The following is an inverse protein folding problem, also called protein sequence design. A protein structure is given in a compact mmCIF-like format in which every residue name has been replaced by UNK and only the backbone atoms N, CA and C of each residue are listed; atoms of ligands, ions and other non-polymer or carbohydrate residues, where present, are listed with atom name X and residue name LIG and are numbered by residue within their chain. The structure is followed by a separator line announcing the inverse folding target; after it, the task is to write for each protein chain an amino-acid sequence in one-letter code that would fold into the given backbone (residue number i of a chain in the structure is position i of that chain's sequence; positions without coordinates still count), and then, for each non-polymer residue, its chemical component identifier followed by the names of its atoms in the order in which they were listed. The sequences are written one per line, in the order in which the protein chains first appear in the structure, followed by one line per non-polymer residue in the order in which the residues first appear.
data_IF_253758395204
#
_entry.id   IF_253758395204
#
_cell.length_a   1.000
_cell.length_b   1.000
_cell.length_c   1.000
_cell.angle_alpha   90.00
_cell.angle_beta   90.00
_cell.angle_gamma   90.00
#
_symmetry.space_group_name_H-M   'P 1'
#
loop_
_entity.id
_entity.type
_entity.pdbx_description
1 polymer ?
#
# COMPACT_ATOMS: atom_id res chain seq x y z
N UNK A 1 13.03 30.61 -7.39
CA UNK A 1 12.50 29.48 -6.67
C UNK A 1 12.88 28.19 -6.49
N UNK A 2 13.43 27.29 -5.71
CA UNK A 2 13.73 25.83 -5.77
C UNK A 2 13.12 25.08 -5.24
N UNK A 3 12.44 23.68 -5.50
CA UNK A 3 11.89 23.04 -4.24
C UNK A 3 12.89 21.90 -4.17
N UNK A 4 12.77 21.40 -2.84
CA UNK A 4 13.79 20.08 -2.06
C UNK A 4 12.87 19.26 -1.62
N UNK A 5 13.02 17.83 -2.38
CA UNK A 5 12.74 16.82 -1.21
C UNK A 5 13.30 16.04 -1.00
N UNK A 6 13.63 15.49 0.25
CA UNK A 6 14.66 14.74 1.35
C UNK A 6 14.00 13.33 0.70
N UNK A 7 15.26 12.12 0.57
CA UNK A 7 15.13 10.89 0.42
C UNK A 7 16.72 10.32 0.74
N UNK A 8 16.19 9.39 1.53
CA UNK A 8 17.34 8.36 1.70
C UNK A 8 17.67 7.32 0.55
N UNK A 9 17.00 7.19 -0.66
CA UNK A 9 17.54 6.33 -1.04
C UNK A 9 18.40 7.23 -2.57
N UNK A 10 19.03 6.61 -2.95
CA UNK A 10 20.25 6.25 -3.69
C UNK A 10 19.58 7.12 -5.30
N UNK A 11 19.71 8.56 -4.80
CA UNK A 11 18.51 9.11 -6.29
C UNK A 11 19.49 8.65 -7.63
N UNK A 12 20.47 8.83 -7.36
CA UNK A 12 21.66 8.44 -8.84
C UNK A 12 21.00 6.90 -9.61
N UNK A 13 20.46 6.18 -8.98
CA UNK A 13 20.27 5.10 -9.12
C UNK A 13 18.54 4.68 -9.22
N UNK A 14 18.01 5.29 -8.08
CA UNK A 14 16.53 5.15 -8.22
C UNK A 14 15.44 6.11 -8.73
N UNK A 15 16.43 7.55 -9.51
CA UNK A 15 15.42 8.59 -9.78
C UNK A 15 15.17 7.88 -11.28
N UNK A 16 13.72 8.20 -12.03
CA UNK A 16 13.26 8.06 -13.36
C UNK A 16 12.54 9.46 -13.73
N UNK A 17 12.28 9.26 -14.92
CA UNK A 17 11.07 10.05 -15.38
C UNK A 17 10.46 9.30 -16.57
N UNK A 18 9.17 9.18 -16.44
CA UNK A 18 7.81 8.80 -17.06
C UNK A 18 6.96 9.58 -17.63
N UNK A 19 6.79 9.91 -19.09
CA UNK A 19 5.80 10.49 -19.84
C UNK A 19 4.61 9.59 -20.25
N UNK A 20 3.77 10.10 -19.83
CA UNK A 20 1.99 9.54 -20.49
C UNK A 20 1.06 10.62 -20.92
N UNK A 21 0.92 10.18 -21.84
CA UNK A 21 0.06 10.90 -23.02
C UNK A 21 -1.94 10.11 -22.42
N UNK A 22 -2.71 10.78 -22.66
CA UNK A 22 -3.49 10.83 -22.65
C UNK A 22 -4.36 11.85 -23.49
N UNK A 23 -5.43 11.80 -24.50
CA UNK A 23 -5.97 12.69 -25.62
C UNK A 23 -5.37 14.05 -25.92
N UNK A 24 -4.00 13.58 -26.33
CA UNK A 24 -3.11 14.69 -26.63
C UNK A 24 -2.57 15.98 -25.26
N UNK A 25 -2.71 15.09 -24.04
CA UNK A 25 -2.22 15.90 -22.71
C UNK A 25 -1.26 14.68 -22.16
N UNK A 26 0.02 15.75 -22.13
CA UNK A 26 1.49 14.69 -22.08
C UNK A 26 1.91 15.06 -20.55
N UNK A 27 1.74 14.32 -19.45
CA UNK A 27 1.92 14.12 -18.20
C UNK A 27 3.32 13.52 -17.71
N UNK A 28 4.36 14.47 -16.92
CA UNK A 28 5.41 13.80 -16.73
C UNK A 28 5.61 13.54 -15.28
N UNK A 29 5.62 12.62 -14.81
CA UNK A 29 6.37 12.13 -13.01
C UNK A 29 7.60 11.71 -13.38
N UNK A 30 8.12 12.47 -11.88
CA UNK A 30 9.14 12.20 -11.98
C UNK A 30 9.23 11.04 -10.23
N UNK A 31 9.41 10.16 -9.92
CA UNK A 31 9.79 9.28 -8.58
C UNK A 31 11.07 8.92 -8.38
N UNK A 32 11.10 8.80 -6.70
CA UNK A 32 12.51 7.91 -6.22
C UNK A 32 11.07 7.27 -5.20
N UNK A 33 11.64 5.68 -4.49
CA UNK A 33 10.90 5.30 -4.00
C UNK A 33 11.56 4.00 -3.16
N UNK A 34 11.29 4.11 -1.58
CA UNK A 34 12.10 3.16 -0.68
C UNK A 34 10.99 2.68 -0.16
N UNK A 35 10.68 1.55 0.49
CA UNK A 35 9.90 0.96 1.28
C UNK A 35 9.96 0.87 2.43
N UNK A 36 10.79 0.93 3.54
CA UNK A 36 11.61 0.02 4.59
C UNK A 36 10.64 0.47 6.07
N UNK A 37 9.91 1.94 5.14
CA UNK A 37 8.70 2.05 6.94
C UNK A 37 7.69 2.49 6.03
N UNK A 38 7.08 1.70 5.28
CA UNK A 38 5.87 1.53 4.26
C UNK A 38 4.69 1.08 5.41
N UNK A 39 3.55 1.73 5.40
CA UNK A 39 1.99 1.87 6.25
C UNK A 39 1.00 1.94 5.28
N UNK A 40 -0.31 1.61 6.17
CA UNK A 40 -1.24 2.14 5.70
C UNK A 40 -2.29 3.64 5.67
N UNK A 41 -2.98 3.81 5.48
CA UNK A 41 -3.45 5.35 5.68
C UNK A 41 -4.00 5.49 6.93
N UNK A 42 -4.01 5.69 7.98
CA UNK A 42 -4.95 5.84 9.12
C UNK A 42 -4.48 4.73 10.27
N UNK A 43 -3.45 3.34 9.31
CA UNK A 43 -3.15 3.00 10.90
C UNK A 43 -2.49 3.64 12.04
N UNK A 44 -2.55 3.29 13.35
CA UNK A 44 -1.66 3.79 14.63
C UNK A 44 -0.92 2.86 14.83
N UNK A 45 0.13 3.56 14.81
CA UNK A 45 1.67 2.81 15.02
C UNK A 45 1.79 2.87 16.25
N UNK A 46 1.71 1.61 16.71
CA UNK A 46 2.02 1.50 17.67
C UNK A 46 3.57 1.39 18.21
N UNK A 47 4.04 2.02 18.74
CA UNK A 47 5.19 1.74 19.44
C UNK A 47 5.85 3.12 17.93
N UNK A 48 5.38 4.32 18.05
CA UNK A 48 5.83 5.42 17.50
C UNK A 48 7.38 5.80 17.88
N UNK A 49 7.03 5.78 18.95
CA UNK A 49 8.74 6.47 19.63
C UNK A 49 9.80 5.23 19.51
N UNK A 50 9.67 4.82 19.26
CA UNK A 50 10.56 3.00 19.09
C UNK A 50 10.75 2.96 17.74
N UNK A 51 9.89 3.01 16.66
CA UNK A 51 9.68 3.33 15.17
C UNK A 51 10.63 4.51 14.78
N UNK A 52 10.29 5.44 15.53
CA UNK A 52 10.85 6.88 15.11
C UNK A 52 12.41 6.58 15.22
N UNK A 53 12.97 6.24 16.27
CA UNK A 53 14.46 5.84 16.70
C UNK A 53 15.10 4.75 15.70
N UNK A 54 14.03 3.81 15.31
CA UNK A 54 14.75 3.17 14.38
C UNK A 54 14.74 4.17 12.60
N UNK A 55 13.68 4.47 12.59
CA UNK A 55 13.05 5.57 11.32
C UNK A 55 14.86 6.46 11.46
N UNK A 56 15.07 6.65 12.68
CA UNK A 56 16.24 7.60 12.56
C UNK A 56 17.22 7.03 12.28
N UNK A 57 17.80 6.32 12.68
CA UNK A 57 18.88 5.23 12.54
C UNK A 57 19.07 4.99 10.98
N UNK A 58 17.95 4.17 10.59
CA UNK A 58 17.55 3.88 9.17
C UNK A 58 18.19 4.68 8.68
N UNK A 59 17.48 6.46 8.51
CA UNK A 59 17.63 7.46 7.48
C UNK A 59 19.48 7.50 7.91
N UNK A 60 20.42 7.53 8.85
CA UNK A 60 21.34 7.58 9.18
C UNK A 60 22.39 7.02 8.13
N UNK A 61 21.76 5.62 8.18
CA UNK A 61 21.85 4.16 7.53
C UNK A 61 22.21 4.41 6.09
N UNK A 62 21.20 5.64 5.17
CA UNK A 62 20.73 5.58 3.76
C UNK A 62 19.61 4.45 4.10
N UNK A 63 19.02 4.24 4.61
CA UNK A 63 17.89 2.92 4.36
C UNK A 63 16.84 3.07 4.86
N UNK A 64 16.11 4.63 5.73
CA UNK A 64 14.75 4.85 5.51
C UNK A 64 14.16 4.95 4.01
N UNK A 65 12.92 4.39 4.24
CA UNK A 65 12.17 4.79 3.09
C UNK A 65 11.07 5.75 3.07
N UNK A 66 11.27 6.45 1.47
CA UNK A 66 10.45 7.13 1.02
C UNK A 66 9.78 7.25 -0.29
N UNK A 67 8.63 7.71 -0.32
CA UNK A 67 8.25 7.82 -1.99
C UNK A 67 7.86 9.29 -2.14
N UNK A 68 8.79 9.73 -3.02
CA UNK A 68 8.87 11.54 -3.08
C UNK A 68 8.42 11.37 -4.91
N UNK A 69 7.03 12.08 -5.25
CA UNK A 69 6.43 12.36 -6.50
C UNK A 69 6.34 13.57 -6.88
N UNK A 70 7.13 14.16 -7.87
CA UNK A 70 7.20 15.45 -8.89
C UNK A 70 6.39 15.51 -10.12
N UNK A 71 5.29 15.70 -10.06
CA UNK A 71 4.17 15.86 -11.49
C UNK A 71 4.48 17.13 -12.01
N UNK A 72 4.69 17.05 -13.20
CA UNK A 72 4.62 18.26 -14.51
C UNK A 72 3.53 18.28 -15.20
N UNK A 73 2.87 18.76 -15.14
CA UNK A 73 1.59 19.23 -16.04
C UNK A 73 2.11 20.09 -17.16
N UNK A 74 1.67 20.20 -18.42
CA UNK A 74 1.45 20.68 -19.82
C UNK A 74 0.80 21.73 -19.79
N UNK A 75 -0.63 22.00 -19.14
CA UNK A 75 -1.52 22.67 -18.76
C UNK A 75 -1.46 23.95 -17.56
N UNK A 76 -1.74 24.99 -17.87
CA UNK A 76 -1.97 25.81 -16.78
C UNK A 76 -2.63 25.18 -15.94
N UNK A 77 -2.48 25.58 -14.36
CA UNK A 77 -3.74 24.98 -13.55
C UNK A 77 -3.88 25.84 -12.29
N UNK A 78 -5.45 25.96 -11.94
CA UNK A 78 -5.60 26.73 -11.08
C UNK A 78 -4.82 26.33 -9.58
N UNK A 79 -5.05 26.82 -8.63
CA UNK A 79 -4.90 26.65 -7.36
C UNK A 79 -5.90 25.41 -6.81
N UNK A 80 -7.05 25.33 -6.88
CA UNK A 80 -7.71 24.26 -6.72
C UNK A 80 -7.34 22.89 -7.98
N UNK A 81 -7.48 23.46 -8.96
CA UNK A 81 -6.75 22.73 -10.19
C UNK A 81 -5.70 21.32 -9.35
N UNK A 82 -4.72 22.35 -9.04
CA UNK A 82 -3.33 21.93 -8.52
C UNK A 82 -3.29 20.75 -7.18
N UNK A 83 -4.14 21.43 -6.50
CA UNK A 83 -5.02 20.46 -5.29
C UNK A 83 -5.51 19.24 -5.73
N UNK A 84 -6.80 19.47 -6.70
CA UNK A 84 -7.33 18.53 -6.98
C UNK A 84 -6.86 17.23 -7.88
N UNK A 85 -5.10 17.62 -8.53
CA UNK A 85 -4.66 16.68 -8.99
C UNK A 85 -3.84 15.93 -8.27
N UNK A 86 -3.47 15.90 -6.61
CA UNK A 86 -3.09 14.99 -6.13
C UNK A 86 -3.65 14.20 -5.38
N UNK A 87 -5.37 13.80 -6.07
CA UNK A 87 -6.25 12.55 -5.51
C UNK A 87 -5.83 11.25 -6.86
N UNK A 88 -5.58 11.45 -7.91
CA UNK A 88 -4.95 10.94 -8.85
C UNK A 88 -3.72 10.84 -8.97
N UNK A 89 -2.76 11.10 -8.27
CA UNK A 89 -1.46 11.28 -7.82
C UNK A 89 -1.29 10.05 -6.55
N UNK A 90 -2.01 10.20 -6.03
CA UNK A 90 -2.27 9.31 -4.41
C UNK A 90 -2.87 8.06 -4.94
N UNK A 91 -3.76 8.03 -5.51
CA UNK A 91 -4.36 6.72 -6.16
C UNK A 91 -3.46 6.20 -7.05
N UNK A 92 -2.91 6.35 -7.73
CA UNK A 92 -2.01 5.86 -8.55
C UNK A 92 -0.66 4.90 -8.13
N UNK A 93 -0.35 6.43 -6.94
CA UNK A 93 0.81 5.71 -5.91
C UNK A 93 0.30 4.28 -5.50
N UNK A 94 -0.51 4.23 -4.97
CA UNK A 94 -1.53 3.22 -4.00
C UNK A 94 -1.44 2.35 -4.66
N UNK A 95 -2.21 2.34 -6.28
CA UNK A 95 -2.16 1.14 -6.99
C UNK A 95 -0.66 0.44 -7.68
N UNK A 96 -0.06 1.23 -7.52
CA UNK A 96 1.40 1.05 -7.98
C UNK A 96 1.87 -0.20 -6.97
N UNK A 97 1.69 0.38 -5.60
CA UNK A 97 2.00 -0.19 -4.64
C UNK A 97 1.68 -1.30 -4.84
N UNK A 98 0.16 -2.02 -4.36
CA UNK A 98 -1.06 -2.64 -4.67
C UNK A 98 -0.21 -3.54 -5.84
N UNK A 99 -0.21 -3.30 -6.91
CA UNK A 99 0.46 -3.87 -8.20
C UNK A 99 1.99 -4.74 -8.37
N UNK A 100 2.42 -4.23 -7.10
CA UNK A 100 3.69 -4.72 -6.62
C UNK A 100 3.45 -5.83 -5.40
N UNK A 101 2.39 -5.94 -4.94
CA UNK A 101 1.59 -7.09 -3.89
C UNK A 101 1.93 -6.36 -2.68
N UNK A 102 2.48 -5.18 -2.09
CA UNK A 102 2.27 -4.37 -1.41
C UNK A 102 0.89 -3.91 -0.55
N UNK A 103 0.38 -4.00 0.43
CA UNK A 103 -1.18 -4.11 1.32
C UNK A 103 -0.97 -2.55 1.44
N UNK A 104 0.29 -2.24 1.68
CA UNK A 104 0.17 -0.26 2.44
C UNK A 104 0.30 0.32 1.35
N UNK A 105 -0.57 1.99 1.55
CA UNK A 105 -0.80 2.92 0.73
C UNK A 105 0.32 3.69 0.48
N UNK A 106 1.58 3.64 1.34
CA UNK A 106 2.63 4.32 1.57
C UNK A 106 3.56 4.13 2.36
N UNK A 107 4.61 5.23 2.59
CA UNK A 107 5.65 5.74 3.73
C UNK A 107 5.09 6.53 4.74
N UNK A 108 5.83 6.67 5.68
CA UNK A 108 5.58 7.70 7.00
C UNK A 108 5.84 8.59 6.58
N UNK A 109 6.48 9.11 5.16
CA UNK A 109 6.95 10.11 5.31
C UNK A 109 7.12 10.47 3.81
N UNK A 110 6.23 10.04 2.78
CA UNK A 110 5.75 10.50 1.37
C UNK A 110 5.75 11.94 0.86
N UNK A 111 6.31 12.21 0.21
CA UNK A 111 6.63 13.98 -0.65
C UNK A 111 5.92 13.77 -2.06
N UNK A 112 5.24 15.13 -2.37
CA UNK A 112 4.65 15.37 -3.46
C UNK A 112 4.57 16.74 -3.66
N UNK A 113 4.63 16.64 -5.24
CA UNK A 113 4.64 18.15 -5.97
C UNK A 113 3.90 18.20 -7.33
N UNK A 114 3.40 19.45 -7.85
CA UNK A 114 2.80 19.25 -8.60
C UNK A 114 3.27 20.87 -9.01
N UNK A 115 4.01 20.57 -10.38
CA UNK A 115 4.52 21.91 -10.77
C UNK A 115 3.45 21.77 -12.54
N UNK A 116 3.23 23.44 -12.65
CA UNK A 116 2.46 23.61 -13.65
C UNK A 116 3.05 25.23 -14.56
N UNK A 117 2.79 25.47 -15.69
CA UNK A 117 2.94 26.37 -16.32
C UNK A 117 2.26 27.69 -15.96
N UNK A 118 2.84 28.96 -15.88
CA UNK A 118 1.42 29.72 -15.99
C UNK A 118 1.02 29.93 -17.04
N UNK A 119 -0.15 30.50 -17.12
CA UNK A 119 -0.73 30.57 -18.48
C UNK A 119 -2.20 31.01 -18.03
N UNK A 120 -2.91 32.27 -18.65
CA UNK A 120 -4.24 32.32 -18.42
C UNK A 120 -5.57 31.12 -18.78
N UNK A 121 -5.68 30.49 -19.81
CA UNK A 121 -6.43 29.40 -19.27
C UNK A 121 -5.99 28.54 -18.34
N UNK A 122 -6.00 28.59 -16.98
CA UNK A 122 -6.45 27.76 -16.12
C UNK A 122 -7.40 26.52 -16.40
N UNK A 123 -6.51 25.38 -16.03
CA UNK A 123 -7.79 24.43 -15.32
C UNK A 123 -7.93 24.07 -13.89
N UNK A 124 -9.35 23.64 -13.74
CA UNK A 124 -9.78 23.84 -11.95
C UNK A 124 -9.76 22.35 -11.43
N UNK A 125 -10.42 21.69 -13.15
CA UNK A 125 -10.81 20.42 -12.71
C UNK A 125 -9.92 19.33 -13.54
N UNK A 126 -8.98 18.45 -12.20
CA UNK A 126 -7.93 17.55 -12.26
C UNK A 126 -8.24 16.47 -11.92
N UNK A 127 -9.55 16.10 -12.03
CA UNK A 127 -9.69 14.31 -11.00
C UNK A 127 -9.31 13.62 -11.51
N UNK A 128 -9.70 12.40 -10.74
CA UNK A 128 -9.14 11.24 -12.01
C UNK A 128 -10.41 10.71 -13.10
N UNK A 129 -10.94 10.85 -13.42
CA UNK A 129 -11.72 11.25 -14.28
C UNK A 129 -11.89 12.10 -15.70
N UNK A 130 -10.41 12.99 -15.21
CA UNK A 130 -10.51 13.92 -16.70
C UNK A 130 -8.83 13.94 -16.98
N UNK A 131 -9.04 14.37 -18.51
CA UNK A 131 -7.81 13.87 -19.15
C UNK A 131 -6.46 14.48 -18.96
N UNK A 132 -6.06 15.29 -18.18
CA UNK A 132 -5.40 15.73 -17.39
C UNK A 132 -4.71 14.64 -16.03
N UNK A 133 -5.86 14.27 -15.18
CA UNK A 133 -5.68 13.20 -14.42
C UNK A 133 -5.23 11.65 -14.67
N UNK A 134 -5.89 11.43 -15.93
CA UNK A 134 -5.40 9.99 -16.36
C UNK A 134 -4.05 9.61 -16.89
N UNK A 135 -3.50 11.08 -17.68
CA UNK A 135 -2.51 11.01 -17.99
C UNK A 135 -1.46 11.30 -16.82
N UNK A 136 -1.74 11.70 -16.02
CA UNK A 136 -0.78 12.14 -14.63
C UNK A 136 -0.86 11.25 -13.63
N UNK A 137 -2.58 10.18 -13.87
CA UNK A 137 -1.70 8.70 -12.99
C UNK A 137 -0.97 7.65 -13.10
N UNK A 138 -1.16 7.65 -14.78
CA UNK A 138 -0.31 6.84 -15.83
C UNK A 138 1.13 7.05 -15.36
N UNK A 139 1.64 8.11 -15.81
CA UNK A 139 2.95 9.11 -15.40
C UNK A 139 3.25 8.32 -14.52
N UNK A 140 2.21 8.82 -13.22
CA UNK A 140 2.84 8.38 -11.83
C UNK A 140 2.97 7.15 -11.34
N UNK A 141 2.11 6.18 -11.65
CA UNK A 141 2.00 4.24 -12.24
C UNK A 141 3.33 3.98 -12.34
N UNK A 142 3.85 4.54 -13.59
CA UNK A 142 4.64 4.02 -14.58
C UNK A 142 6.13 4.91 -13.76
N UNK A 143 5.84 5.68 -13.10
CA UNK A 143 7.06 6.34 -12.60
C UNK A 143 7.98 5.41 -11.23
N UNK A 144 6.79 5.30 -10.19
CA UNK A 144 6.60 4.70 -9.36
C UNK A 144 7.03 3.50 -9.19
N UNK A 145 6.20 2.19 -10.33
CA UNK A 145 6.61 1.01 -10.32
C UNK A 145 8.21 0.84 -11.00
N UNK A 146 8.34 1.42 -11.91
CA UNK A 146 9.89 1.45 -12.20
C UNK A 146 10.71 1.76 -11.40
N UNK A 147 10.56 2.95 -10.30
CA UNK A 147 11.11 2.82 -8.68
C UNK A 147 11.60 1.85 -8.08
N UNK A 148 10.04 0.86 -7.14
CA UNK A 148 10.16 -0.23 -7.45
C UNK A 148 10.55 -0.89 -7.68
N UNK A 149 10.59 -2.07 -8.53
CA UNK A 149 11.63 -2.54 -9.67
C UNK A 149 13.01 -2.81 -9.89
N UNK A 150 13.34 -1.24 -9.94
CA UNK A 150 15.12 -1.09 -9.87
C UNK A 150 15.44 -1.66 -8.45
N UNK A 151 14.43 -1.10 -7.30
CA UNK A 151 15.28 -1.53 -6.04
C UNK A 151 14.81 -3.10 -5.44
N UNK A 152 14.35 -3.76 -6.57
CA UNK A 152 13.69 -4.74 -6.46
C UNK A 152 12.80 -5.51 -4.59
N UNK A 153 12.45 -4.58 -4.74
CA UNK A 153 11.57 -3.84 -3.20
C UNK A 153 10.25 -5.21 -3.57
N UNK A 154 10.46 -6.08 -2.33
CA UNK A 154 9.32 -7.17 -2.55
C UNK A 154 8.42 -7.06 -1.08
N UNK A 155 7.34 -7.27 -0.91
CA UNK A 155 6.67 -7.15 -0.05
C UNK A 155 7.20 -8.50 0.97
N UNK A 156 7.28 -7.79 2.46
CA UNK A 156 7.48 -8.79 3.30
C UNK A 156 6.19 -10.34 3.27
N UNK A 157 6.59 -11.61 3.31
CA UNK A 157 5.66 -12.43 3.77
C UNK A 157 4.67 -11.95 4.38
N UNK A 158 3.37 -12.24 4.14
CA UNK A 158 2.20 -11.76 5.63
C UNK A 158 2.58 -12.86 6.94
N UNK A 159 2.41 -12.27 7.38
CA UNK A 159 2.75 -13.31 8.58
C UNK A 159 1.28 -13.52 9.44
N UNK A 160 1.40 -14.81 10.24
CA UNK A 160 -0.18 -14.58 10.93
C UNK A 160 -0.31 -13.19 11.92
N UNK A 161 0.52 -12.85 12.24
CA UNK A 161 0.86 -11.38 13.50
C UNK A 161 0.47 -10.07 12.35
N UNK A 162 0.65 -10.01 11.37
CA UNK A 162 0.27 -8.87 10.53
C UNK A 162 -0.95 -9.45 10.01
N UNK A 163 -1.64 -10.61 9.50
CA UNK A 163 -2.58 -10.80 9.62
C UNK A 163 -3.70 -10.43 10.78
N UNK A 164 -3.57 -10.85 11.79
CA UNK A 164 -4.23 -10.64 13.45
C UNK A 164 -3.98 -8.87 13.54
N UNK A 165 -2.82 -8.42 12.67
CA UNK A 165 -3.24 -6.53 13.12
C UNK A 165 -3.96 -5.98 12.13
N UNK A 166 -4.17 -6.30 11.30
CA UNK A 166 -5.04 -6.09 10.27
C UNK A 166 -6.29 -6.19 10.40
N UNK A 167 -6.63 -7.18 11.49
CA UNK A 167 -8.01 -7.53 12.12
C UNK A 167 -8.78 -6.61 12.80
N UNK A 168 -7.50 -5.94 13.59
CA UNK A 168 -7.95 -5.16 14.68
C UNK A 168 -7.68 -5.81 16.02
N UNK A 169 -6.64 -7.17 15.54
CA UNK A 169 -6.38 -8.49 16.66
C UNK A 169 -4.85 -8.13 16.92
N UNK A 170 -4.33 -6.83 16.92
CA UNK A 170 -3.23 -6.77 18.04
C UNK A 170 -2.88 -7.42 19.11
N UNK A 171 -1.37 -8.04 19.77
CA UNK A 171 -1.60 -8.88 21.27
C UNK A 171 -1.90 -8.46 22.57
N UNK A 172 -1.65 -6.73 22.38
CA UNK A 172 -2.22 -5.93 23.54
C UNK A 172 -4.18 -6.68 23.26
N UNK A 173 -4.68 -6.69 22.61
CA UNK A 173 -5.65 -6.53 22.41
C UNK A 173 -6.35 -8.16 22.66
N UNK A 174 -6.05 -8.69 21.98
CA UNK A 174 -6.06 -10.61 22.54
C UNK A 174 -5.77 -10.67 23.56
N UNK A 175 -4.47 -10.43 24.45
CA UNK A 175 -4.25 -10.44 25.76
C UNK A 175 -5.47 -9.64 27.16
N UNK A 176 -6.08 -8.49 26.31
CA UNK A 176 -7.14 -8.09 27.25
C UNK A 176 -8.65 -9.08 26.79
N UNK A 177 -8.54 -9.44 25.63
CA UNK A 177 -9.85 -10.22 25.49
C UNK A 177 -9.91 -11.52 26.13
N UNK A 178 -9.08 -12.25 26.39
CA UNK A 178 -8.33 -13.51 26.81
C UNK A 178 -8.45 -12.92 28.64
N UNK A 179 -8.49 -12.31 29.28
CA UNK A 179 -7.81 -11.78 30.66
C UNK A 179 -6.82 -12.65 31.08
N UNK A 180 -5.97 -12.65 30.15
CA UNK A 180 -4.88 -13.41 30.69
C UNK A 180 -3.68 -12.77 31.56
N UNK A 181 -3.47 -13.44 33.00
CA UNK A 181 -2.87 -12.20 33.84
C UNK A 181 -1.08 -12.83 33.18
N UNK A 182 -0.93 -13.28 32.58
CA UNK A 182 0.19 -13.52 31.58
C UNK A 182 1.26 -12.20 31.98
N UNK A 183 2.30 -11.53 31.84
CA UNK A 183 3.29 -9.90 31.28
C UNK A 183 3.19 -10.35 29.86
N UNK A 184 2.58 -9.15 29.36
CA UNK A 184 2.65 -8.54 27.88
C UNK A 184 3.53 -9.51 27.00
N UNK A 185 5.01 -9.67 27.29
CA UNK A 185 6.28 -10.66 26.79
C UNK A 185 5.69 -11.94 26.89
N UNK A 186 5.36 -12.86 27.66
CA UNK A 186 5.21 -14.06 27.77
C UNK A 186 3.64 -14.06 27.03
N UNK A 187 2.83 -13.11 26.67
CA UNK A 187 1.59 -13.52 26.25
C UNK A 187 2.38 -13.11 24.86
N UNK A 188 3.01 -12.88 24.06
CA UNK A 188 3.46 -12.35 22.96
C UNK A 188 4.66 -13.90 22.26
N UNK A 189 4.76 -14.02 23.08
CA UNK A 189 5.81 -15.57 23.26
C UNK A 189 4.92 -16.67 22.83
N UNK A 190 3.35 -16.50 23.76
CA UNK A 190 2.93 -17.55 23.33
C UNK A 190 2.10 -17.46 22.40
N UNK A 191 1.38 -16.01 21.99
CA UNK A 191 0.82 -16.31 20.36
C UNK A 191 1.48 -16.76 19.47
N UNK A 192 3.27 -16.05 19.55
CA UNK A 192 3.81 -16.40 17.88
C UNK A 192 4.05 -18.31 18.19
N UNK A 193 4.05 -18.80 19.02
CA UNK A 193 4.11 -20.09 19.19
C UNK A 193 2.83 -20.71 18.25
N UNK A 194 1.94 -19.77 18.82
CA UNK A 194 0.37 -20.43 18.39
C UNK A 194 0.47 -20.55 16.94
N UNK A 195 0.63 -19.21 16.69
CA UNK A 195 0.61 -18.51 15.16
C UNK A 195 1.59 -19.53 14.74
N UNK A 196 2.86 -19.74 14.86
CA UNK A 196 3.74 -20.83 14.09
C UNK A 196 3.21 -22.22 13.81
N UNK A 197 2.09 -22.60 14.19
CA UNK A 197 1.22 -23.74 14.30
C UNK A 197 0.53 -23.85 12.72
N UNK A 198 0.95 -24.80 11.46
CA UNK A 198 0.47 -25.15 10.34
C UNK A 198 -1.15 -25.03 10.33
N UNK A 199 -1.74 -25.43 11.14
CA UNK A 199 -3.18 -25.49 11.40
C UNK A 199 -4.19 -23.81 11.53
N UNK A 200 -3.22 -23.08 12.48
CA UNK A 200 -3.38 -22.12 12.92
C UNK A 200 -3.41 -20.62 11.69
N UNK A 201 -2.11 -21.51 11.05
CA UNK A 201 -1.86 -20.42 9.74
C UNK A 201 -2.59 -20.29 8.93
N UNK A 202 -3.19 -21.92 8.27
CA UNK A 202 -3.95 -21.89 7.54
C UNK A 202 -5.54 -21.83 7.76
N UNK A 203 -6.34 -21.88 8.70
CA UNK A 203 -7.52 -20.78 9.43
C UNK A 203 -7.21 -19.76 9.05
N UNK A 204 -5.76 -18.75 9.69
CA UNK A 204 -6.45 -17.34 9.44
C UNK A 204 -5.84 -16.79 7.85
N UNK A 205 -5.10 -17.86 7.03
CA UNK A 205 -4.88 -17.71 5.82
C UNK A 205 -6.31 -18.01 5.24
N UNK A 206 -6.82 -18.72 5.77
CA UNK A 206 -8.46 -18.70 5.21
C UNK A 206 -9.23 -18.16 5.56
N UNK A 207 -9.46 -17.28 6.82
CA UNK A 207 -10.08 -16.56 7.40
C UNK A 207 -9.81 -15.16 6.60
N UNK A 208 -8.97 -14.51 6.35
CA UNK A 208 -8.24 -13.60 5.20
C UNK A 208 -8.94 -13.81 3.94
N UNK A 209 -8.52 -14.95 3.18
CA UNK A 209 -9.52 -14.67 2.28
C UNK A 209 -10.76 -14.90 2.04
N UNK A 210 -11.94 -15.76 2.78
CA UNK A 210 -12.82 -15.63 3.08
C UNK A 210 -13.48 -13.88 3.42
N UNK A 211 -12.68 -13.29 4.35
CA UNK A 211 -12.89 -11.96 4.43
C UNK A 211 -12.70 -10.60 3.13
N UNK A 212 -11.78 -11.16 2.77
CA UNK A 212 -11.33 -10.49 0.97
C UNK A 212 -12.60 -10.52 0.26
N UNK A 213 -13.13 -11.72 0.05
CA UNK A 213 -14.10 -12.20 -0.96
C UNK A 213 -15.70 -12.05 -0.14
N UNK A 214 -16.12 -11.66 0.80
CA UNK A 214 -17.31 -11.09 1.64
C UNK A 214 -18.03 -10.13 1.18
N UNK A 215 -17.50 -9.00 0.44
CA UNK A 215 -18.23 -7.73 0.10
C UNK A 215 -18.35 -8.45 -1.20
N UNK A 216 -17.84 -9.39 -2.27
CA UNK A 216 -18.19 -9.48 -3.40
C UNK A 216 -19.66 -10.38 -3.21
N UNK A 217 -19.15 -11.74 -2.51
CA UNK A 217 -20.07 -12.60 -2.16
C UNK A 217 -21.94 -11.69 -1.95
N UNK A 218 -21.80 -10.65 -1.14
CA UNK A 218 -22.78 -9.78 -1.01
C UNK A 218 -23.67 -8.83 -2.47
N UNK A 219 -23.19 -9.03 -3.37
CA UNK A 219 -23.20 -8.20 -4.49
C UNK A 219 -24.27 -9.06 -5.08
N UNK A 220 -23.41 -10.31 -6.11
CA UNK A 220 -23.62 -10.88 -7.06
C UNK A 220 -24.45 -12.35 -6.78
N UNK A 221 -24.96 -12.94 -5.13
CA UNK A 221 -25.39 -13.88 -5.11
C UNK A 221 -25.01 -15.55 -5.71
N UNK A 222 -24.10 -15.07 -6.69
CA UNK A 222 -23.43 -16.54 -7.41
C UNK A 222 -23.02 -17.79 -6.73
N UNK A 223 -23.61 -19.00 -6.49
CA UNK A 223 -22.83 -19.93 -6.08
C UNK A 223 -21.65 -20.55 -6.69
N UNK A 224 -21.24 -19.90 -7.79
CA UNK A 224 -20.04 -20.14 -8.38
C UNK A 224 -19.05 -19.45 -7.09
N UNK A 225 -18.87 -18.35 -6.39
CA UNK A 225 -17.91 -18.20 -5.80
C UNK A 225 -18.00 -18.98 -4.60
N UNK A 226 -18.94 -19.41 -4.00
CA UNK A 226 -19.03 -20.30 -3.02
C UNK A 226 -18.09 -21.11 -3.45
N UNK A 227 -17.99 -22.02 -4.17
CA UNK A 227 -17.07 -23.12 -4.76
C UNK A 227 -15.95 -22.68 -5.25
N UNK A 228 -14.98 -21.70 -5.43
CA UNK A 228 -14.28 -21.15 -4.94
C UNK A 228 -13.40 -20.72 -3.73
N UNK A 229 -14.40 -20.47 -2.82
CA UNK A 229 -13.96 -20.37 -1.08
C UNK A 229 -14.31 -21.70 -1.07
N UNK A 230 -14.93 -22.40 -1.04
CA UNK A 230 -14.74 -24.03 -0.33
C UNK A 230 -13.58 -24.88 -1.39
N UNK A 231 -13.09 -24.54 -2.54
CA UNK A 231 -12.23 -24.96 -2.92
C UNK A 231 -10.60 -24.62 -2.33
N UNK A 232 -10.47 -23.28 -2.47
CA UNK A 232 -9.72 -22.98 -1.62
C UNK A 232 -9.12 -22.98 -0.32
N UNK A 233 -10.29 -23.09 0.54
CA UNK A 233 -10.36 -24.02 1.89
C UNK A 233 -9.96 -25.08 2.02
N UNK A 234 -10.36 -25.93 1.05
CA UNK A 234 -10.20 -27.43 1.04
C UNK A 234 -8.33 -27.45 0.46
N UNK A 235 -8.13 -26.81 -0.30
CA UNK A 235 -6.64 -26.62 -0.75
C UNK A 235 -5.38 -26.15 0.70
N UNK A 236 -6.13 -25.24 1.37
CA UNK A 236 -5.45 -24.37 2.61
C UNK A 236 -5.05 -25.44 3.67
N UNK A 237 -6.48 -26.14 3.79
CA UNK A 237 -6.57 -26.97 5.10
C UNK A 237 -6.41 -28.52 5.14
N UNK A 238 -6.09 -28.94 3.39
CA UNK A 238 -5.44 -30.02 3.50
C UNK A 238 -6.72 -31.25 3.28
N UNK A 239 -7.68 -30.63 3.32
CA UNK A 239 -9.33 -31.37 3.68
C UNK A 239 -10.15 -31.35 2.51
N UNK A 240 -10.60 -32.69 2.31
CA UNK A 240 -11.13 -32.48 0.58
C UNK A 240 -12.13 -32.37 0.90
N UNK A 241 -13.01 -31.61 -0.37
CA UNK A 241 -14.12 -30.84 -0.09
C UNK A 241 -15.75 -31.61 -0.12
N UNK A 242 -16.22 -31.18 0.89
CA UNK A 242 -17.29 -32.39 1.07
C UNK A 242 -18.54 -31.90 -0.19
N UNK A 243 -18.47 -33.01 -0.70
CA UNK A 243 -19.49 -33.18 -2.27
C UNK A 243 -20.53 -33.00 -1.78
N UNK A 244 -21.55 -32.29 -1.87
CA UNK A 244 -23.01 -32.62 -1.16
C UNK A 244 -23.72 -33.25 -2.71
N UNK A 245 -23.15 -34.74 -2.52
CA UNK A 245 -23.78 -35.48 -3.44
C UNK A 245 -24.45 -36.83 -2.96
N UNK A 246 -25.90 -36.82 -3.10
CA UNK A 246 -26.85 -37.90 -3.05
C UNK A 246 -27.44 -37.68 -1.76
#
# INVERSE_FOLDING_TARGET
DTLGMMTAAEVDYVFNLKECSYEGIDAVAFATAGLSNHVVAGMVLEDYEENAVVSQRRAREMKAGTINICLVSPLPLTEEGKVNLFIPIVEAKSASMAEHGFMETGTTSDAMAVISPKGEDRVAWTGTGSSIGIASARAVSASVGYALDIRNEHPSPMTPEKILKRMGLGYSHLQSIAGSPMDGVRFAESMDSILESDDVRALLDLSWFVADRVDSLAEDGDDSDMGIILSEASRILGAPVPHDGS
#
